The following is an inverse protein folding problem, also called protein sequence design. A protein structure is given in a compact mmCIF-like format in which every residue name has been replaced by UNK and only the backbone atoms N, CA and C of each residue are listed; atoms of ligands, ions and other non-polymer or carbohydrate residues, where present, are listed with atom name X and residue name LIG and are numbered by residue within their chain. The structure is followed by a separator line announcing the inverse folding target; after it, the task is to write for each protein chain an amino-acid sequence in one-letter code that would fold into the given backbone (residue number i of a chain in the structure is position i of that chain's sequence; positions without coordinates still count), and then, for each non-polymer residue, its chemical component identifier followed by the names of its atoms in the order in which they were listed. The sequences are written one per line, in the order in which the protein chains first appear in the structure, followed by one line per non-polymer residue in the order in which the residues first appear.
data_IF_844663598972
#
_entry.id   IF_844663598972
#
_cell.length_a   1.000
_cell.length_b   1.000
_cell.length_c   1.000
_cell.angle_alpha   90.00
_cell.angle_beta   90.00
_cell.angle_gamma   90.00
#
_symmetry.space_group_name_H-M   'P 1'
#
loop_
_entity.id
_entity.type
_entity.pdbx_description
1 polymer ?
#
# COMPACT_ATOMS: atom_id res chain seq x y z
N UNK A 1 13.32 19.82 -23.77
CA UNK A 1 12.94 18.30 -23.76
C UNK A 1 13.02 17.52 -23.19
N UNK A 2 11.99 17.86 -21.89
CA UNK A 2 11.77 16.70 -20.44
C UNK A 2 10.41 15.79 -21.19
N UNK A 3 9.93 16.29 -21.48
CA UNK A 3 8.32 15.65 -21.84
C UNK A 3 8.08 14.69 -22.88
N UNK A 4 9.27 14.50 -23.12
CA UNK A 4 9.20 12.87 -24.11
C UNK A 4 9.28 11.79 -23.24
N UNK A 5 10.65 11.76 -22.44
CA UNK A 5 10.81 10.38 -21.38
C UNK A 5 9.49 10.09 -20.79
N UNK A 6 9.06 11.11 -20.02
CA UNK A 6 7.59 10.94 -19.58
C UNK A 6 6.52 9.88 -19.53
N UNK A 7 6.11 10.57 -20.84
CA UNK A 7 5.23 10.07 -21.96
C UNK A 7 5.61 8.52 -22.29
N UNK A 8 6.89 8.35 -22.83
CA UNK A 8 7.07 6.78 -23.09
C UNK A 8 7.25 6.24 -22.12
N UNK A 9 7.65 6.36 -20.78
CA UNK A 9 7.76 5.35 -19.04
C UNK A 9 5.98 5.54 -19.02
N UNK A 10 5.00 6.29 -19.62
CA UNK A 10 3.48 6.12 -18.96
C UNK A 10 3.43 5.13 -19.78
N UNK A 11 3.60 5.09 -20.94
CA UNK A 11 2.78 4.41 -21.90
C UNK A 11 3.33 2.69 -22.00
N UNK A 12 4.38 2.53 -21.90
CA UNK A 12 5.09 1.14 -21.15
C UNK A 12 4.52 0.58 -19.77
N UNK A 13 3.94 1.46 -19.10
CA UNK A 13 3.87 1.30 -17.82
C UNK A 13 1.91 0.68 -17.95
N UNK A 14 1.27 1.15 -18.79
CA UNK A 14 0.08 0.57 -19.64
C UNK A 14 0.21 0.05 -19.81
N UNK A 15 1.03 -0.71 -21.29
CA UNK A 15 1.14 -1.98 -22.26
C UNK A 15 1.72 -2.90 -21.19
N UNK A 16 2.70 -2.34 -20.32
CA UNK A 16 3.36 -4.36 -19.59
C UNK A 16 2.04 -4.30 -18.18
N UNK A 17 1.12 -3.20 -17.85
CA UNK A 17 0.19 -3.93 -16.86
C UNK A 17 -1.22 -4.50 -17.60
N UNK A 18 -1.47 -3.58 -18.76
CA UNK A 18 -2.65 -4.13 -19.87
C UNK A 18 -2.08 -5.85 -20.35
N UNK A 19 -0.69 -6.21 -20.73
CA UNK A 19 -0.04 -7.17 -20.58
C UNK A 19 -0.19 -8.34 -19.32
N UNK A 20 -0.63 -7.68 -18.22
CA UNK A 20 -0.77 -8.26 -17.53
C UNK A 20 -2.21 -7.83 -16.34
N UNK A 21 -3.54 -7.72 -17.34
CA UNK A 21 -4.30 -7.47 -16.68
C UNK A 21 -5.22 -8.77 -16.86
N UNK A 22 -4.77 -9.63 -17.53
CA UNK A 22 -5.04 -10.79 -17.68
C UNK A 22 -4.71 -12.13 -17.02
N UNK A 23 -3.74 -11.67 -16.02
CA UNK A 23 -3.29 -12.38 -14.93
C UNK A 23 -3.21 -12.30 -13.61
N UNK A 24 -3.64 -10.92 -13.29
CA UNK A 24 -4.00 -9.94 -12.13
C UNK A 24 -5.94 -10.28 -11.94
N UNK A 25 -5.80 -10.57 -10.77
CA UNK A 25 -7.13 -11.32 -10.52
C UNK A 25 -7.43 -9.66 -9.31
N UNK A 26 -7.11 -8.79 -9.63
CA UNK A 26 -7.27 -7.62 -9.05
C UNK A 26 -8.12 -6.66 -10.01
N UNK A 27 -9.70 -6.08 -9.11
CA UNK A 27 -10.07 -4.82 -10.10
C UNK A 27 -9.58 -3.92 -10.48
N UNK A 28 -9.62 -3.46 -11.88
CA UNK A 28 -9.68 -2.21 -12.00
C UNK A 28 -10.69 -1.52 -11.76
N UNK A 29 -10.57 0.15 -11.32
CA UNK A 29 -11.75 1.08 -11.40
C UNK A 29 -11.33 2.28 -11.90
N UNK A 30 -12.26 3.01 -12.70
CA UNK A 30 -12.01 4.28 -13.48
C UNK A 30 -11.91 5.53 -12.86
N UNK A 31 -11.36 6.73 -13.18
CA UNK A 31 -10.93 7.76 -12.23
C UNK A 31 -12.38 8.12 -11.73
N UNK A 32 -13.45 8.61 -12.50
CA UNK A 32 -14.57 9.03 -11.90
C UNK A 32 -15.30 8.60 -11.00
N UNK A 33 -15.16 7.30 -10.71
CA UNK A 33 -15.41 6.32 -9.68
C UNK A 33 -14.66 6.74 -8.29
N UNK A 34 -13.32 6.56 -8.67
CA UNK A 34 -12.30 7.25 -7.40
C UNK A 34 -12.48 8.59 -7.07
N UNK A 35 -12.70 9.41 -7.97
CA UNK A 35 -13.10 10.66 -7.70
C UNK A 35 -14.04 11.26 -7.44
N UNK A 36 -15.36 10.85 -7.40
CA UNK A 36 -16.64 10.88 -6.86
C UNK A 36 -16.73 9.76 -5.58
N UNK A 37 -16.17 8.94 -5.45
CA UNK A 37 -15.56 8.46 -3.79
C UNK A 37 -15.21 9.27 -3.03
N UNK A 38 -14.01 9.98 -3.30
CA UNK A 38 -13.33 10.76 -2.83
C UNK A 38 -14.00 12.29 -2.71
N UNK A 39 -14.77 12.69 -3.16
CA UNK A 39 -16.02 13.76 -3.32
C UNK A 39 -14.21 14.73 -4.37
N UNK A 40 -14.41 14.76 -5.18
CA UNK A 40 -13.25 14.80 -5.90
C UNK A 40 -11.69 15.16 -5.69
N UNK A 41 -10.88 14.34 -4.51
CA UNK A 41 -10.06 14.22 -3.67
C UNK A 41 -10.15 15.31 -2.81
N UNK A 42 -11.26 15.43 -2.02
CA UNK A 42 -11.20 17.07 -1.18
C UNK A 42 -9.98 16.67 -0.04
N UNK A 43 -9.69 18.07 0.32
CA UNK A 43 -8.70 18.35 1.35
C UNK A 43 -9.30 17.88 2.96
N UNK A 44 -10.74 17.51 2.58
CA UNK A 44 -11.54 16.92 4.16
C UNK A 44 -11.36 15.74 4.37
N UNK A 45 -10.81 14.91 2.87
CA UNK A 45 -10.90 13.46 3.15
C UNK A 45 -9.66 12.72 3.35
N UNK A 46 -8.61 13.23 3.10
CA UNK A 46 -6.96 13.60 2.87
C UNK A 46 -6.54 13.01 4.50
N UNK A 47 -6.17 11.75 4.09
CA UNK A 47 -5.83 10.73 5.21
C UNK A 47 -4.42 11.48 5.89
N UNK A 48 -3.84 11.23 4.99
CA UNK A 48 -1.96 11.57 5.08
C UNK A 48 -1.54 12.07 3.96
N UNK A 49 -0.01 12.41 3.76
CA UNK A 49 0.98 12.75 2.66
C UNK A 49 2.35 12.10 3.03
N UNK A 50 2.48 11.27 2.38
CA UNK A 50 3.87 10.68 2.08
C UNK A 50 4.93 11.56 1.11
N UNK A 51 5.76 10.39 1.01
CA UNK A 51 6.88 10.45 -0.24
C UNK A 51 6.48 10.22 -1.34
N UNK A 52 5.00 9.23 -1.34
CA UNK A 52 4.31 8.56 -2.33
C UNK A 52 3.40 9.34 -2.91
N UNK A 53 2.86 10.38 -2.09
CA UNK A 53 1.80 11.30 -2.41
C UNK A 53 0.61 11.29 -1.48
N UNK A 54 -0.04 12.32 -1.75
CA UNK A 54 -1.39 12.17 -1.02
C UNK A 54 -2.25 10.68 -0.65
N UNK A 55 -2.74 10.20 0.44
CA UNK A 55 -3.91 9.33 0.32
C UNK A 55 -5.00 10.07 0.85
N UNK A 56 -6.22 9.32 0.39
CA UNK A 56 -7.65 9.99 0.98
C UNK A 56 -8.41 8.43 1.05
N UNK A 57 -9.48 9.27 1.89
CA UNK A 57 -10.50 8.43 2.86
C UNK A 57 -11.50 8.15 1.16
N UNK A 58 -12.45 7.83 0.42
CA UNK A 58 -13.41 7.57 -0.16
C UNK A 58 -14.38 6.28 0.63
N UNK A 59 -15.49 6.72 -0.16
CA UNK A 59 -16.85 5.41 -0.06
C UNK A 59 -17.39 5.07 -1.75
N UNK A 60 -17.43 3.98 -1.36
CA UNK A 60 -17.85 3.55 -3.10
C UNK A 60 -19.59 3.58 -2.67
N UNK A 61 -20.18 3.51 -3.91
CA UNK A 61 -21.58 3.51 -4.21
C UNK A 61 -22.36 2.47 -3.10
N UNK A 62 -22.23 1.13 -3.61
CA UNK A 62 -21.93 0.10 -2.64
C UNK A 62 -21.89 0.29 -0.69
N UNK A 63 -21.16 2.04 -0.49
CA UNK A 63 -21.06 1.91 0.51
C UNK A 63 -19.88 1.62 1.20
N UNK A 64 -19.05 0.91 0.61
CA UNK A 64 -17.21 0.00 0.45
C UNK A 64 -16.42 1.54 1.50
N UNK A 65 -16.04 1.92 2.48
CA UNK A 65 -14.98 2.52 2.83
C UNK A 65 -13.41 2.22 2.18
N UNK A 66 -12.58 3.19 1.69
CA UNK A 66 -11.78 2.61 0.93
C UNK A 66 -10.36 3.64 1.30
N UNK A 67 -9.64 3.73 1.00
CA UNK A 67 -7.97 4.40 1.03
C UNK A 67 -7.62 4.40 -0.21
N UNK A 68 -7.35 5.87 -0.86
CA UNK A 68 -6.98 5.62 -2.24
C UNK A 68 -5.35 6.53 -1.86
N UNK A 69 -4.41 5.59 -1.94
CA UNK A 69 -3.22 6.37 -1.96
C UNK A 69 -3.14 6.78 -3.64
N UNK A 70 -3.42 7.95 -3.84
CA UNK A 70 -2.23 8.77 -5.41
C UNK A 70 -1.62 9.11 -5.40
N UNK A 71 -0.39 8.58 -6.35
CA UNK A 71 0.59 8.70 -6.59
C UNK A 71 1.13 9.70 -7.22
N UNK A 72 2.28 10.17 -6.82
CA UNK A 72 3.03 11.26 -7.45
C UNK A 72 4.22 11.07 -8.32
N UNK A 73 4.23 12.04 -9.56
CA UNK A 73 4.63 11.45 -10.39
C UNK A 73 6.09 11.97 -10.47
N UNK A 74 6.38 13.14 -9.52
CA UNK A 74 7.66 13.37 -9.55
C UNK A 74 8.83 13.26 -9.17
N UNK A 75 9.12 11.69 -9.42
CA UNK A 75 9.96 11.10 -9.28
C UNK A 75 9.95 9.63 -9.95
N UNK A 76 10.74 9.07 -11.23
CA UNK A 76 10.91 7.77 -11.57
C UNK A 76 10.81 6.87 -10.78
N UNK A 77 11.27 6.68 -9.16
CA UNK A 77 11.13 6.11 -8.72
C UNK A 77 9.79 5.73 -8.11
N UNK A 78 8.58 6.58 -7.98
CA UNK A 78 7.62 6.21 -7.86
C UNK A 78 6.58 5.24 -8.68
N UNK A 79 6.67 5.46 -10.14
CA UNK A 79 6.24 4.11 -10.76
C UNK A 79 6.49 3.04 -10.74
N UNK A 80 8.33 3.10 -10.12
CA UNK A 80 9.09 1.82 -10.18
C UNK A 80 7.68 0.72 -8.53
N UNK A 81 7.79 1.58 -7.58
CA UNK A 81 7.42 1.67 -6.13
C UNK A 81 5.83 0.78 -6.51
N UNK A 82 5.03 1.84 -7.37
CA UNK A 82 3.53 1.16 -7.78
C UNK A 82 3.20 -0.34 -8.20
N UNK A 83 4.30 -0.53 -9.64
CA UNK A 83 4.65 -1.57 -10.13
C UNK A 83 4.94 -2.95 -8.97
N UNK A 84 5.68 -2.82 -8.01
CA UNK A 84 5.96 -3.56 -7.25
C UNK A 84 5.18 -3.50 -5.87
N UNK A 85 3.98 -2.74 -5.62
CA UNK A 85 2.63 -2.66 -5.19
C UNK A 85 1.95 -3.68 -5.97
N UNK A 86 1.73 -3.21 -6.92
CA UNK A 86 0.39 -4.06 -7.57
C UNK A 86 1.06 -5.45 -7.83
N UNK A 87 2.31 -5.52 -8.39
CA UNK A 87 2.37 -7.02 -8.43
C UNK A 87 2.63 -8.03 -7.10
N UNK A 88 2.95 -7.37 -6.26
CA UNK A 88 3.36 -8.23 -4.84
C UNK A 88 2.22 -8.52 -4.27
N UNK A 89 1.10 -6.95 -3.33
CA UNK A 89 0.10 -7.10 -2.57
C UNK A 89 -1.20 -7.81 -3.17
N UNK A 90 -1.06 -7.69 -4.65
CA UNK A 90 -2.27 -8.68 -5.39
C UNK A 90 -2.50 -10.05 -5.44
N UNK A 91 -0.73 -10.54 -4.94
CA UNK A 91 -0.90 -11.94 -4.87
C UNK A 91 -1.07 -12.01 -3.10
N UNK A 92 -1.19 -11.52 -2.45
CA UNK A 92 -0.79 -11.68 -0.66
C UNK A 92 -2.25 -10.98 -0.11
N UNK A 93 -2.58 -12.34 0.50
CA UNK A 93 -4.15 -12.31 1.50
C UNK A 93 -3.72 -12.84 2.71
N UNK A 94 -3.77 -12.16 3.44
CA UNK A 94 -3.47 -12.53 5.12
C UNK A 94 -4.18 -11.54 6.02
N UNK A 95 -4.85 -11.98 7.05
CA UNK A 95 -5.62 -11.13 8.09
C UNK A 95 -5.02 -9.96 8.79
N UNK A 96 -3.08 -10.00 8.43
CA UNK A 96 -2.57 -9.14 9.50
C UNK A 96 -1.87 -8.01 7.89
N UNK A 97 -2.10 -8.28 6.63
CA UNK A 97 -1.71 -7.71 5.98
C UNK A 97 -2.71 -6.67 5.37
N UNK A 98 -2.47 -5.14 4.86
CA UNK A 98 -3.63 -4.52 4.30
C UNK A 98 -4.01 -4.51 2.94
N UNK A 99 -5.60 -5.11 2.66
CA UNK A 99 -5.70 -5.83 1.48
C UNK A 99 -5.79 -4.39 0.39
N UNK A 100 -5.14 -4.83 -0.89
CA UNK A 100 -5.73 -4.23 -1.72
C UNK A 100 -6.99 -4.47 -2.40
N UNK A 101 -7.44 -3.58 -2.65
CA UNK A 101 -8.89 -3.54 -3.42
C UNK A 101 -8.78 -3.73 -4.64
N UNK A 102 -8.30 -2.68 -5.32
CA UNK A 102 -7.92 -2.50 -6.69
C UNK A 102 -6.70 -1.74 -7.13
N UNK A 103 -7.00 -1.07 -8.62
CA UNK A 103 -6.03 -0.12 -8.98
C UNK A 103 -6.47 1.11 -10.15
N UNK A 104 -6.55 2.31 -10.30
CA UNK A 104 -6.91 3.19 -11.44
C UNK A 104 -5.89 3.33 -11.80
N UNK A 105 -5.13 3.28 -13.31
CA UNK A 105 -4.42 3.41 -14.49
C UNK A 105 -5.62 4.66 -15.27
N UNK A 106 -5.50 6.00 -15.34
CA UNK A 106 -5.95 6.27 -16.25
C UNK A 106 -5.26 7.57 -16.77
N UNK A 107 -5.01 7.37 -17.82
CA UNK A 107 -3.93 8.98 -18.50
C UNK A 107 -2.33 8.79 -17.51
N UNK A 108 -2.26 10.12 -17.01
CA UNK A 108 -1.29 10.26 -15.69
C UNK A 108 -1.88 9.72 -14.35
N UNK A 109 -3.22 9.57 -14.44
CA UNK A 109 -3.61 9.00 -12.72
C UNK A 109 -3.17 7.37 -12.39
N UNK A 110 -2.65 7.31 -11.48
CA UNK A 110 -1.92 5.87 -10.98
C UNK A 110 -2.33 6.05 -9.57
N UNK A 111 -3.22 5.47 -9.11
CA UNK A 111 -3.85 5.20 -7.27
C UNK A 111 -3.73 3.59 -7.14
N UNK A 112 -3.65 3.12 -5.80
CA UNK A 112 -3.86 1.91 -5.07
C UNK A 112 -5.17 2.07 -4.22
N UNK A 113 -6.11 1.49 -4.47
CA UNK A 113 -7.33 1.26 -3.37
C UNK A 113 -7.20 0.40 -2.57
N UNK A 114 -7.11 0.56 -1.06
CA UNK A 114 -7.16 -0.40 0.06
C UNK A 114 -8.42 -0.40 0.50
N UNK A 115 -8.88 -1.01 1.22
CA UNK A 115 -9.52 -1.41 2.74
C UNK A 115 -9.28 -0.37 3.26
N UNK A 116 -10.48 0.55 4.00
CA UNK A 116 -10.24 1.60 5.00
C UNK A 116 -9.41 1.39 6.50
N UNK A 117 -8.25 1.82 7.22
CA UNK A 117 -8.33 1.38 8.38
C UNK A 117 -8.40 2.52 9.09
N UNK A 118 -10.04 2.06 10.17
CA UNK A 118 -10.54 3.64 10.83
C UNK A 118 -9.58 4.34 12.05
N UNK A 119 -8.65 2.99 12.52
CA UNK A 119 -7.97 3.68 13.91
C UNK A 119 -6.06 3.95 13.49
N UNK A 120 -6.24 4.16 11.80
CA UNK A 120 -4.81 4.78 11.16
C UNK A 120 -3.61 4.23 11.81
N UNK A 121 -2.27 4.83 11.50
CA UNK A 121 -1.51 4.19 11.69
C UNK A 121 -0.94 3.94 13.19
N UNK A 122 -0.41 2.66 13.61
CA UNK A 122 0.08 2.37 14.85
C UNK A 122 1.35 3.69 16.01
N UNK A 123 1.86 4.00 14.77
CA UNK A 123 2.67 5.27 15.18
C UNK A 123 1.85 6.38 16.14
N UNK A 124 1.09 6.96 15.15
CA UNK A 124 0.48 7.93 16.15
C UNK A 124 -0.27 7.82 17.04
N UNK A 125 -0.78 5.72 17.72
CA UNK A 125 -0.90 5.52 19.23
C UNK A 125 0.45 5.72 20.08
N UNK A 126 1.71 5.07 19.68
CA UNK A 126 3.20 5.04 20.23
C UNK A 126 3.55 6.72 20.30
N UNK A 127 3.64 7.40 19.70
CA UNK A 127 3.97 8.47 20.34
C UNK A 127 3.42 9.58 20.49
N UNK A 128 1.74 9.23 20.26
CA UNK A 128 0.77 10.19 21.05
C UNK A 128 0.49 10.13 22.08
N UNK A 129 0.87 10.71 23.14
CA UNK A 129 0.75 10.40 24.73
C UNK A 129 -1.22 10.21 25.39
N UNK A 130 -1.81 11.27 24.29
CA UNK A 130 -3.59 10.66 25.14
C UNK A 130 -3.88 9.05 24.59
N UNK A 131 -3.48 8.90 23.15
CA UNK A 131 -3.71 7.85 22.93
C UNK A 131 -2.77 6.52 22.87
N UNK A 132 -1.90 6.76 23.51
CA UNK A 132 -1.20 5.90 24.39
C UNK A 132 -1.85 4.84 25.18
N UNK A 133 -2.82 5.73 26.12
CA UNK A 133 -4.01 5.16 26.92
C UNK A 133 -4.77 3.72 26.36
N UNK A 134 -4.87 4.47 24.98
CA UNK A 134 -5.87 3.27 24.52
C UNK A 134 -5.21 1.64 24.38
N UNK A 135 -3.53 1.87 23.74
CA UNK A 135 -2.69 0.53 24.17
C UNK A 135 -2.86 0.00 25.62
N UNK A 136 -3.52 -0.79 26.25
CA UNK A 136 -3.08 -1.70 27.28
C UNK A 136 -2.03 -2.33 26.57
N UNK A 137 -1.80 -3.53 27.73
CA UNK A 137 -1.05 -4.84 27.68
C UNK A 137 -1.36 -5.35 26.75
N UNK A 138 -2.46 -6.13 26.68
CA UNK A 138 -3.19 -7.19 25.82
C UNK A 138 -3.53 -6.53 24.84
N UNK A 139 -3.51 -5.49 24.34
CA UNK A 139 -3.51 -5.09 23.03
C UNK A 139 -2.60 -4.88 22.51
N UNK A 140 -1.73 -4.33 23.41
CA UNK A 140 0.02 -4.30 22.90
C UNK A 140 0.31 -5.60 22.38
N UNK A 141 0.00 -6.59 23.31
CA UNK A 141 0.51 -7.62 22.68
C UNK A 141 -0.13 -8.80 21.62
N UNK A 142 -1.30 -8.72 21.24
CA UNK A 142 -2.08 -8.23 20.23
C UNK A 142 -1.70 -8.04 19.11
N UNK A 143 -1.47 -6.81 19.33
CA UNK A 143 -0.29 -6.36 18.09
C UNK A 143 0.96 -6.57 17.89
N UNK A 144 1.95 -7.09 18.38
CA UNK A 144 2.57 -7.69 18.16
C UNK A 144 2.67 -8.99 17.66
N UNK A 145 1.92 -9.65 18.17
CA UNK A 145 1.54 -11.44 17.72
C UNK A 145 0.86 -10.61 16.14
N UNK A 146 0.54 -10.22 15.78
CA UNK A 146 -0.40 -9.84 14.36
C UNK A 146 0.83 -9.66 13.66
N UNK A 147 1.73 -8.25 13.90
CA UNK A 147 2.79 -8.52 12.88
C UNK A 147 3.75 -9.62 12.83
N UNK A 148 3.95 -10.19 14.05
CA UNK A 148 5.09 -11.30 13.98
C UNK A 148 4.44 -12.17 12.89
N UNK A 149 2.96 -12.57 13.04
CA UNK A 149 2.20 -13.22 12.63
C UNK A 149 2.06 -12.87 10.36
N UNK A 150 1.77 -11.92 10.84
CA UNK A 150 2.43 -11.01 8.96
C UNK A 150 3.54 -11.04 8.58
N UNK A 151 4.46 -11.26 9.09
CA UNK A 151 5.82 -11.13 8.98
C UNK A 151 6.24 -12.60 8.58
N UNK A 152 6.00 -13.52 9.60
CA UNK A 152 6.01 -15.09 9.01
C UNK A 152 5.19 -15.54 7.99
N UNK A 153 4.06 -15.03 7.79
CA UNK A 153 3.45 -15.28 6.16
C UNK A 153 4.09 -14.87 5.25
N UNK A 154 4.73 -13.54 5.02
CA UNK A 154 5.76 -13.25 4.38
C UNK A 154 6.85 -13.80 4.11
N UNK A 155 7.38 -14.13 4.80
CA UNK A 155 8.58 -15.30 4.98
C UNK A 155 8.44 -17.06 5.06
N UNK A 156 7.76 -17.09 4.77
CA UNK A 156 7.90 -18.77 5.27
C UNK A 156 6.51 -19.47 4.82
N UNK A 157 5.36 -18.54 4.91
CA UNK A 157 4.08 -19.33 4.61
C UNK A 157 3.01 -19.22 3.03
N UNK A 158 3.52 -17.71 2.48
CA UNK A 158 3.42 -17.61 1.42
C UNK A 158 4.30 -18.05 0.20
N UNK A 159 3.51 -18.65 -0.88
CA UNK A 159 4.21 -18.81 -1.99
C UNK A 159 5.43 -18.62 -2.87
N UNK A 160 5.76 -17.52 -2.16
CA UNK A 160 6.94 -16.50 -2.13
C UNK A 160 7.91 -15.93 -1.18
N UNK A 161 8.50 -15.79 -1.12
CA UNK A 161 9.22 -15.57 0.16
C UNK A 161 9.25 -14.18 -0.48
N UNK A 162 8.70 -13.02 0.15
CA UNK A 162 8.54 -11.80 0.43
C UNK A 162 9.09 -10.54 1.30
N UNK A 163 10.38 -10.13 1.34
CA UNK A 163 11.24 -9.37 2.36
C UNK A 163 10.16 -7.49 2.15
N UNK A 164 9.98 -6.98 3.20
CA UNK A 164 9.05 -5.80 3.09
C UNK A 164 10.04 -4.71 2.98
N UNK A 165 11.36 -4.85 3.86
CA UNK A 165 12.09 -4.11 3.51
C UNK A 165 12.11 -2.73 4.03
N UNK A 166 10.76 -1.64 4.65
CA UNK A 166 10.34 -1.08 5.27
C UNK A 166 9.52 -0.95 6.27
N UNK A 167 9.43 -1.99 7.51
CA UNK A 167 8.72 -2.05 8.02
C UNK A 167 8.84 -1.32 9.53
N UNK A 168 7.94 -0.68 9.43
CA UNK A 168 8.29 0.55 11.01
C UNK A 168 6.10 0.57 11.34
N UNK A 169 6.39 1.59 12.56
CA UNK A 169 5.23 1.84 13.15
C UNK A 169 3.93 2.96 12.46
N UNK A 170 5.05 3.66 11.61
CA UNK A 170 4.27 4.22 10.26
C UNK A 170 3.24 3.27 9.54
N UNK A 171 4.09 2.29 8.87
CA UNK A 171 3.32 1.11 8.02
C UNK A 171 2.55 -0.37 8.80
N UNK A 172 2.25 0.15 9.73
CA UNK A 172 1.40 -0.85 10.62
C UNK A 172 0.12 -0.33 10.75
N UNK A 173 -0.66 -0.46 10.04
CA UNK A 173 -2.10 0.15 10.40
C UNK A 173 -3.10 -0.42 11.20
N UNK A 174 -4.36 -0.13 11.92
CA UNK A 174 -5.10 -0.60 12.84
C UNK A 174 -6.28 -0.57 12.23
N UNK A 175 -6.96 -1.85 12.31
CA UNK A 175 -8.65 -1.86 12.07
C UNK A 175 -9.13 -1.65 12.63
N UNK A 176 -10.90 -1.55 12.78
CA UNK A 176 -11.94 -1.13 13.63
C UNK A 176 -11.66 -2.12 15.15
N UNK A 177 -11.17 -3.07 15.06
CA UNK A 177 -10.98 -4.30 16.36
C UNK A 177 -9.37 -3.84 17.07
N UNK A 178 -8.80 -3.15 16.50
CA UNK A 178 -7.39 -2.41 16.76
C UNK A 178 -6.27 -3.53 16.64
N UNK A 179 -6.79 -4.42 15.39
CA UNK A 179 -6.02 -6.02 14.80
C UNK A 179 -4.96 -5.03 13.94
N UNK A 180 -3.71 -5.52 14.17
CA UNK A 180 -3.06 -4.77 13.07
C UNK A 180 -2.87 -5.60 11.52
N UNK A 181 -2.74 -4.40 10.66
CA UNK A 181 -2.47 -4.68 9.38
C UNK A 181 -0.75 -4.09 8.81
N UNK A 182 0.11 -4.71 8.41
CA UNK A 182 1.21 -4.30 7.76
C UNK A 182 0.59 -3.77 6.19
N UNK A 183 1.09 -2.91 5.95
CA UNK A 183 0.97 -1.66 4.76
C UNK A 183 2.21 -1.46 4.25
N UNK A 184 2.15 -0.54 2.77
CA UNK A 184 3.03 -0.40 2.31
C UNK A 184 3.99 -0.94 1.17
N UNK A 185 3.83 -1.54 0.45
CA UNK A 185 5.26 -2.87 0.19
C UNK A 185 5.78 -2.26 -0.99
N UNK A 186 5.40 -1.21 -1.17
CA UNK A 186 6.25 -0.30 -2.80
C UNK A 186 7.36 -0.83 -2.55
N UNK A 187 8.32 -0.99 -1.09
CA UNK A 187 9.79 -1.11 -1.30
C UNK A 187 9.99 -2.86 -1.03
N UNK A 188 9.02 -3.90 -0.69
CA UNK A 188 9.48 -5.29 -0.73
C UNK A 188 9.53 -6.04 -1.36
N UNK A 189 10.09 -6.89 -1.90
CA UNK A 189 11.19 -7.79 -2.84
C UNK A 189 10.47 -9.39 -2.36
N UNK A 190 10.22 -9.80 -3.62
CA UNK A 190 10.69 -11.37 -3.81
C UNK A 190 11.92 -11.77 -3.57
N UNK A 191 12.25 -13.21 -2.88
CA UNK A 191 13.30 -13.95 -3.09
C UNK A 191 13.23 -15.24 -3.37
N UNK A 192 14.16 -15.24 -3.99
CA UNK A 192 13.91 -17.07 -4.90
C UNK A 192 14.34 -18.06 -3.49
N UNK A 193 13.87 -19.15 -3.67
CA UNK A 193 13.54 -20.26 -2.27
C UNK A 193 15.37 -20.33 -1.71
N UNK A 194 16.18 -20.36 -2.58
CA UNK A 194 17.98 -20.57 -2.37
C UNK A 194 18.20 -19.23 -2.14
N UNK A 195 17.73 -18.20 -2.57
CA UNK A 195 18.47 -16.93 -2.34
C UNK A 195 18.17 -16.68 -0.75
N UNK A 196 19.48 -16.58 -0.60
CA UNK A 196 19.87 -16.45 1.36
C UNK A 196 20.43 -14.42 1.55
N UNK A 197 21.11 -14.00 -0.09
CA UNK A 197 21.50 -13.17 0.06
C UNK A 197 20.50 -12.16 -1.37
N UNK A 198 21.09 -11.02 -1.29
CA UNK A 198 20.55 -9.94 -2.70
C UNK A 198 21.06 -8.59 -2.60
N UNK A 199 21.20 -8.00 -3.93
CA UNK A 199 22.25 -6.98 -3.79
C UNK A 199 21.25 -5.94 -4.21
N UNK A 200 21.18 -4.27 -3.36
CA UNK A 200 20.80 -3.35 -3.76
C UNK A 200 21.50 -2.50 -4.03
N UNK A 201 21.40 -1.96 -4.64
CA UNK A 201 22.04 -0.27 -4.72
C UNK A 201 21.29 0.67 -4.77
N UNK A 202 20.48 0.80 -3.85
CA UNK A 202 19.28 1.68 -3.43
C UNK A 202 19.43 1.49 -2.07
N UNK A 203 20.15 2.23 -1.07
CA UNK A 203 19.81 2.84 0.26
C UNK A 203 18.81 3.69 0.66
N UNK A 204 18.05 2.65 1.14
CA UNK A 204 16.28 2.89 1.71
C UNK A 204 16.17 2.82 3.17
N UNK A 205 15.75 3.36 3.99
CA UNK A 205 15.71 4.11 5.54
C UNK A 205 15.29 5.39 5.32
N UNK A 206 14.94 6.02 6.97
CA UNK A 206 14.92 6.97 7.91
C UNK A 206 15.47 7.13 8.53
#
# INVERSE_FOLDING_TARGET
MENDVTMESNMMIDQNIEGKRENLELPFFNLATIATATNNFSSNNKLGEGRFGPVYKGTLIDGQEIAVKRLSHSSGQGVSEFKNEVVLIAKLQHRNLVRLLGCCIEGEENMLIYEYMPNGSLDSFIFDQTRAKALGWSTRFSIICGIAQGLLYLHEDSRLRIIHRDLKASNVLLDSKMSPKISDFGMARIFGGDQTEGNTNRVVGT
#
